data_IF_264875178602
#
_entry.id   IF_264875178602
#
_cell.length_a   1.000
_cell.length_b   1.000
_cell.length_c   1.000
_cell.angle_alpha   90.00
_cell.angle_beta   90.00
_cell.angle_gamma   90.00
#
_symmetry.space_group_name_H-M   'P 1'
#
loop_
_entity.id
_entity.type
_entity.pdbx_description
1 polymer ?
#
# COMPACT_ATOMS: atom_id res chain seq x y z
N UNK A 1 1.32 4.11 11.76
CA UNK A 1 -0.04 4.02 11.61
C UNK A 1 -0.34 2.81 11.10
N UNK A 2 -1.74 2.34 11.06
CA UNK A 2 -1.83 0.79 10.42
C UNK A 2 -2.15 1.26 8.79
N UNK A 3 -1.95 0.19 7.84
CA UNK A 3 -2.44 -0.12 6.64
C UNK A 3 -2.82 -1.06 5.77
N UNK A 4 -4.44 -1.23 5.29
CA UNK A 4 -4.21 -2.16 4.70
C UNK A 4 -3.54 -3.26 3.21
N UNK A 5 -3.06 -3.70 3.31
CA UNK A 5 -2.31 -4.48 1.89
C UNK A 5 -3.27 -6.20 1.68
N UNK A 6 -3.65 -5.80 0.18
CA UNK A 6 -4.09 -6.66 0.15
C UNK A 6 -3.21 -7.81 -1.08
N UNK A 7 -2.52 -9.20 -0.56
CA UNK A 7 -1.89 -10.34 -1.32
C UNK A 7 -2.63 -11.54 -1.82
N UNK A 8 -2.22 -11.49 -3.04
CA UNK A 8 -2.91 -12.46 -3.84
C UNK A 8 -1.39 -13.19 -4.42
N UNK A 9 -1.96 -14.24 -4.91
CA UNK A 9 -0.63 -15.55 -5.61
C UNK A 9 -1.81 -15.26 -7.49
N UNK A 10 -1.01 -14.64 -8.58
CA UNK A 10 -1.51 -14.73 -9.93
C UNK A 10 -0.64 -14.97 -10.72
N UNK A 11 -0.62 -15.71 -12.04
CA UNK A 11 0.53 -16.48 -13.07
C UNK A 11 1.60 -16.59 -12.04
N UNK A 12 2.11 -17.48 -11.03
CA UNK A 12 3.10 -17.69 -10.13
C UNK A 12 3.62 -16.76 -9.91
N UNK A 13 3.09 -15.26 -9.38
CA UNK A 13 3.60 -14.21 -8.85
C UNK A 13 2.86 -13.93 -7.66
N UNK A 14 3.89 -13.41 -6.80
CA UNK A 14 3.29 -13.36 -5.24
C UNK A 14 2.76 -11.45 -5.37
N UNK A 15 1.91 -11.19 -5.60
CA UNK A 15 1.24 -9.75 -5.25
C UNK A 15 0.89 -8.74 -3.70
N UNK A 16 1.38 -8.03 -4.31
CA UNK A 16 1.00 -6.98 -2.90
C UNK A 16 0.56 -5.95 -3.27
N UNK A 17 -0.46 -5.35 -2.63
CA UNK A 17 -1.15 -3.64 -3.28
C UNK A 17 -1.76 -3.20 -1.94
N UNK A 18 -0.99 -1.84 -2.07
CA UNK A 18 -1.16 -0.78 -0.97
C UNK A 18 -2.08 0.02 -1.88
N UNK A 19 -3.07 0.31 -1.90
CA UNK A 19 -4.35 1.42 -2.61
C UNK A 19 -4.26 2.74 -1.55
N UNK A 20 -3.73 2.88 -0.84
CA UNK A 20 -3.32 4.17 -0.07
C UNK A 20 -2.15 4.87 -0.61
N UNK A 21 -0.91 4.21 -1.06
CA UNK A 21 -0.12 4.56 -1.85
C UNK A 21 -0.31 4.63 -3.15
N UNK A 22 -1.26 3.89 -3.58
CA UNK A 22 -1.79 3.50 -5.36
C UNK A 22 -0.22 2.43 -5.68
N UNK A 23 0.06 1.36 -4.93
CA UNK A 23 1.35 1.03 -5.63
C UNK A 23 0.75 -0.46 -5.42
N UNK A 24 1.26 -1.28 -6.45
CA UNK A 24 1.23 -2.53 -6.84
C UNK A 24 2.54 -3.31 -6.40
N UNK A 25 2.89 -4.15 -5.67
CA UNK A 25 4.17 -4.40 -6.13
C UNK A 25 4.42 -6.35 -5.99
N UNK A 26 5.32 -6.93 -6.93
CA UNK A 26 5.66 -8.56 -7.36
C UNK A 26 6.42 -9.06 -7.06
N UNK A 27 6.54 -10.32 -7.08
CA UNK A 27 7.75 -10.81 -6.60
C UNK A 27 7.54 -12.22 -7.04
N UNK A 28 8.49 -13.22 -7.56
CA UNK A 28 8.30 -14.67 -7.94
C UNK A 28 9.19 -15.51 -6.65
N UNK A 29 9.18 -14.70 -5.29
CA UNK A 29 9.70 -15.45 -4.65
C UNK A 29 8.93 -15.81 -3.27
N UNK A 30 8.01 -14.78 -3.03
CA UNK A 30 7.91 -14.34 -1.58
C UNK A 30 6.90 -13.47 -1.41
N UNK A 31 5.40 -13.29 -0.77
CA UNK A 31 4.80 -11.86 -0.37
C UNK A 31 5.69 -11.07 0.27
N UNK A 32 6.41 -11.77 1.30
CA UNK A 32 7.40 -10.92 1.96
C UNK A 32 8.29 -9.67 1.11
N UNK A 33 8.59 -10.50 0.22
CA UNK A 33 9.46 -9.79 -0.62
C UNK A 33 8.75 -8.34 -1.74
N UNK A 34 7.67 -8.97 -1.72
CA UNK A 34 6.63 -7.71 -2.47
C UNK A 34 6.36 -6.74 -1.66
N UNK A 35 5.90 -7.42 -0.06
CA UNK A 35 5.10 -6.41 0.85
C UNK A 35 6.87 -5.19 0.92
N UNK A 36 7.95 -5.66 1.27
CA UNK A 36 9.07 -5.12 1.27
C UNK A 36 9.17 -3.64 0.78
N UNK A 37 8.92 -4.13 -0.66
CA UNK A 37 9.09 -2.96 -1.48
C UNK A 37 7.65 -1.72 -1.19
N UNK A 38 6.58 -2.41 -0.43
CA UNK A 38 5.55 -1.63 -0.01
C UNK A 38 5.87 -0.32 1.01
N UNK A 39 6.94 -1.12 2.27
CA UNK A 39 7.35 -0.40 3.14
C UNK A 39 8.32 0.36 2.55
N UNK A 40 9.62 0.38 1.72
CA UNK A 40 10.64 1.23 1.12
C UNK A 40 9.73 2.22 0.85
N UNK A 41 8.91 1.94 -0.41
CA UNK A 41 8.31 3.31 -0.92
C UNK A 41 7.33 3.93 -0.11
N UNK A 42 6.72 3.33 1.04
CA UNK A 42 6.02 4.41 1.87
C UNK A 42 6.97 5.07 2.91
N UNK A 43 8.24 4.62 2.88
CA UNK A 43 8.69 4.96 3.77
C UNK A 43 9.76 6.93 3.40
N UNK A 44 9.75 6.25 1.64
CA UNK A 44 10.42 7.36 1.03
C UNK A 44 9.14 8.07 0.83
N UNK A 45 8.08 8.41 0.50
CA UNK A 45 6.74 9.05 0.59
C UNK A 45 6.83 9.80 2.56
N UNK A 46 6.87 8.91 2.95
CA UNK A 46 6.73 10.05 4.62
C UNK A 46 8.01 10.36 4.76
N UNK A 47 9.26 10.13 4.26
CA UNK A 47 10.08 11.32 4.18
C UNK A 47 9.75 12.60 3.62
N UNK A 48 8.67 12.11 2.14
CA UNK A 48 8.85 13.99 1.44
C UNK A 48 8.53 15.17 2.52
N UNK A 49 9.00 15.88 1.98
CA UNK A 49 8.61 17.34 2.67
C UNK A 49 6.93 17.56 2.35
N UNK A 50 6.57 17.94 3.65
CA UNK A 50 5.11 18.01 4.27
C UNK A 50 4.44 17.15 3.45
N UNK A 51 4.80 15.51 3.43
CA UNK A 51 3.73 14.57 2.94
C UNK A 51 3.56 14.76 1.56
N UNK A 52 4.21 15.35 0.77
CA UNK A 52 3.78 16.32 -0.92
C UNK A 52 2.89 14.75 -1.59
N UNK A 53 3.87 13.58 -1.50
CA UNK A 53 3.75 12.74 -2.40
C UNK A 53 1.79 12.18 -2.12
N UNK A 54 1.98 11.71 -0.40
CA UNK A 54 1.18 11.31 0.20
C UNK A 54 -0.27 11.89 -0.07
N UNK A 55 0.03 13.75 0.23
CA UNK A 55 -1.27 14.29 -0.22
C UNK A 55 -1.66 14.62 -1.83
N UNK A 56 -0.81 14.52 -2.62
CA UNK A 56 -1.17 13.90 -4.01
C UNK A 56 -2.33 12.54 -4.48
N UNK A 57 -2.04 11.67 -3.39
CA UNK A 57 -2.74 10.48 -3.59
C UNK A 57 -4.30 10.42 -2.64
N UNK A 58 -4.05 11.92 -2.00
CA UNK A 58 -5.66 11.84 -1.26
C UNK A 58 -4.94 11.77 0.64
N UNK A 59 -4.32 11.83 1.08
CA UNK A 59 -4.04 11.74 2.23
C UNK A 59 -3.77 13.09 2.76
N UNK A 60 -4.51 13.13 4.00
CA UNK A 60 -4.83 14.42 4.70
C UNK A 60 -3.91 14.56 5.91
N UNK A 61 -3.48 15.54 5.95
CA UNK A 61 -2.35 16.06 6.09
C UNK A 61 -3.18 17.31 7.68
N UNK A 62 -2.63 17.06 8.45
CA UNK A 62 -2.99 17.98 10.12
C UNK A 62 -1.68 17.49 11.10
N UNK A 63 -1.01 19.59 10.96
CA UNK A 63 0.14 19.62 11.53
C UNK A 63 1.15 18.67 10.84
N UNK A 64 2.11 18.20 12.09
CA UNK A 64 2.94 17.47 11.37
C UNK A 64 2.57 15.51 11.54
N UNK A 65 1.42 15.45 11.08
CA UNK A 65 0.80 13.80 11.37
C UNK A 65 -0.43 13.96 9.79
N UNK A 66 0.24 12.74 9.50
CA UNK A 66 -0.73 12.31 8.27
C UNK A 66 -1.81 11.37 8.00
N UNK A 67 -2.70 11.56 7.88
CA UNK A 67 -3.57 10.46 7.99
C UNK A 67 -4.31 9.82 6.48
N UNK A 68 -3.95 8.55 6.60
CA UNK A 68 -4.45 7.37 5.26
C UNK A 68 -6.26 8.41 4.77
N UNK A 69 -6.45 7.05 3.47
CA UNK A 69 -7.76 7.96 2.50
C UNK A 69 -8.54 5.96 3.54
N UNK A 70 -8.06 5.33 4.00
CA UNK A 70 -8.81 4.00 4.65
C UNK A 70 -10.09 2.88 3.58
N UNK A 71 -9.10 2.26 2.68
CA UNK A 71 -10.10 2.29 1.58
C UNK A 71 -10.72 0.64 2.13
N UNK A 72 -11.99 0.88 1.90
CA UNK A 72 -12.79 -0.87 2.07
C UNK A 72 -11.85 -1.88 1.13
N UNK A 73 -12.35 -2.29 1.77
CA UNK A 73 -11.74 -4.30 1.06
C UNK A 73 -12.05 -4.25 -0.53
N UNK A 74 -13.58 -4.28 -1.08
CA UNK A 74 -13.72 -4.61 -2.03
C UNK A 74 -13.20 -3.28 -2.94
N UNK A 75 -13.01 -2.01 -2.47
CA UNK A 75 -12.19 -1.01 -2.99
C UNK A 75 -10.52 -1.74 -3.06
N UNK A 76 -9.88 -2.09 -2.50
CA UNK A 76 -8.92 -2.53 -2.33
C UNK A 76 -8.85 -4.01 -3.33
N UNK A 77 -9.66 -4.89 -3.90
CA UNK A 77 -10.02 -5.91 -4.69
C UNK A 77 -10.15 -5.32 -6.01
N UNK A 78 -11.18 -4.41 -6.18
CA UNK A 78 -11.01 -3.59 -7.35
C UNK A 78 -10.06 -2.64 -8.22
N UNK A 79 -9.15 -1.83 -6.64
CA UNK A 79 -8.08 -1.92 -7.90
C UNK A 79 -6.87 -2.64 -8.50
N UNK A 80 -6.97 -4.01 -7.30
CA UNK A 80 -5.66 -5.05 -8.44
C UNK A 80 -6.38 -5.51 -9.15
N UNK A 81 -7.53 -5.88 -9.51
CA UNK A 81 -8.26 -6.50 -10.65
C UNK A 81 -8.21 -5.32 -11.92
N UNK A 82 -8.70 -3.77 -11.61
CA UNK A 82 -8.76 -2.83 -12.76
C UNK A 82 -7.22 -3.04 -12.94
N UNK A 83 -6.20 -3.03 -12.21
CA UNK A 83 -4.77 -3.21 -12.96
C UNK A 83 -4.06 -3.96 -13.94
N UNK A 84 -4.07 -5.19 -13.09
CA UNK A 84 -4.22 -6.52 -13.97
C UNK A 84 -4.94 -6.56 -14.86
N UNK A 85 -6.03 -6.69 -15.19
CA UNK A 85 -7.49 -7.08 -15.94
C UNK A 85 -7.29 -8.12 -15.75
N UNK A 86 -7.70 -8.79 -14.35
CA UNK A 86 -7.87 -9.89 -14.42
C UNK A 86 -8.29 -10.49 -13.02
N UNK A 87 -9.38 -11.58 -12.89
CA UNK A 87 -10.50 -11.47 -11.38
C UNK A 87 -9.13 -11.89 -10.13
N UNK A 88 -9.37 -11.78 -9.24
CA UNK A 88 -8.70 -11.56 -7.99
C UNK A 88 -9.53 -12.39 -7.06
N UNK A 89 -9.64 -13.87 -7.13
CA UNK A 89 -10.91 -14.60 -6.51
C UNK A 89 -10.17 -15.12 -4.64
N UNK A 90 -8.51 -15.22 -4.62
CA UNK A 90 -7.67 -16.18 -4.12
C UNK A 90 -7.03 -14.97 -3.30
N UNK A 91 -7.22 -13.99 -2.41
CA UNK A 91 -6.73 -12.84 -1.62
C UNK A 91 -6.60 -13.12 -0.38
N UNK A 92 -5.79 -12.15 0.61
CA UNK A 92 -5.73 -12.24 1.73
C UNK A 92 -5.21 -10.91 2.01
N UNK A 93 -6.20 -9.93 2.80
CA UNK A 93 -6.10 -8.91 3.34
C UNK A 93 -5.25 -8.78 4.64
N UNK A 94 -3.91 -8.25 4.80
CA UNK A 94 -3.26 -7.94 6.12
C UNK A 94 -2.72 -6.63 6.51
N UNK A 95 -2.63 -6.71 7.87
CA UNK A 95 -2.56 -5.41 8.60
C UNK A 95 -0.86 -4.90 8.53
N UNK A 96 -0.42 -3.75 8.00
CA UNK A 96 1.12 -3.82 8.00
C UNK A 96 1.13 -2.26 9.38
N UNK A 97 1.94 -2.38 9.96
CA UNK A 97 1.97 -1.02 11.18
C UNK A 97 3.70 -0.29 10.65
N UNK A 98 3.42 0.89 10.43
CA UNK A 98 4.24 1.65 9.53
C UNK A 98 4.82 2.95 10.73
N UNK A 99 5.89 3.03 11.51
CA UNK A 99 6.52 4.25 12.36
C UNK A 99 6.69 5.44 11.25
N UNK A 100 5.91 5.80 11.69
CA UNK A 100 6.16 7.59 11.27
C UNK A 100 7.52 8.35 12.44
N UNK A 101 8.51 8.20 12.00
CA UNK A 101 9.76 9.17 12.77
C UNK A 101 9.38 10.66 13.19
N UNK A 102 9.07 10.95 14.34
CA UNK A 102 8.75 12.62 14.42
C UNK A 102 9.85 13.15 13.89
N UNK A 103 9.72 14.12 13.58
CA UNK A 103 10.68 15.18 12.34
C UNK A 103 10.47 16.46 13.44
N UNK A 104 12.10 16.84 14.31
CA UNK A 104 12.29 17.46 15.37
C UNK A 104 12.32 18.96 14.22
#
# INVERSE_FOLDING_TARGET
MELNVLQFLCDGCFYCVCRDICLISESKNSFNDALERIKEMLSIYLSDKNYFRLQKMGWKVKGNSVIPINFAEDELVKYARDFLETEITNYQIIRIHVKIEPRD
#
